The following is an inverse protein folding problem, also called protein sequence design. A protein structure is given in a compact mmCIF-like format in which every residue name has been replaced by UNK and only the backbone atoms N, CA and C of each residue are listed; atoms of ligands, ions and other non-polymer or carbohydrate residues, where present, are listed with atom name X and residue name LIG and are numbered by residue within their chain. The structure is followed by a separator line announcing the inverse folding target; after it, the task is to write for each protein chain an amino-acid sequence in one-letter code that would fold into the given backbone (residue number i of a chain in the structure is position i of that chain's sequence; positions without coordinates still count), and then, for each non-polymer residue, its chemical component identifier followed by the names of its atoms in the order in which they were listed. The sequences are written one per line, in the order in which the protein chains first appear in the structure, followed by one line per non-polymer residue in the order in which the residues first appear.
data_IF_972843084541
#
_entry.id   IF_972843084541
#
_cell.length_a   1.000
_cell.length_b   1.000
_cell.length_c   1.000
_cell.angle_alpha   90.00
_cell.angle_beta   90.00
_cell.angle_gamma   90.00
#
_symmetry.space_group_name_H-M   'P 1'
#
loop_
_entity.id
_entity.type
_entity.pdbx_description
1 polymer ?
#
# COMPACT_ATOMS: atom_id res chain seq x y z
N UNK A 1 -5.60 15.95 48.30
CA UNK A 1 -5.33 16.73 47.00
C UNK A 1 -3.42 16.59 46.47
N UNK A 2 -2.91 16.37 47.47
CA UNK A 2 -1.64 16.99 47.37
C UNK A 2 -0.63 15.70 46.45
N UNK A 3 -1.35 14.68 46.35
CA UNK A 3 -0.50 13.23 45.58
C UNK A 3 -0.59 13.73 43.67
N UNK A 4 -2.11 14.23 43.26
CA UNK A 4 -1.65 15.12 42.19
C UNK A 4 -0.81 16.00 42.01
N UNK A 5 -0.56 17.13 42.52
CA UNK A 5 0.38 17.92 42.89
C UNK A 5 1.42 17.44 42.78
N UNK A 6 1.84 16.57 43.22
CA UNK A 6 3.02 16.26 43.45
C UNK A 6 3.72 15.00 42.44
N UNK A 7 3.10 14.47 41.53
CA UNK A 7 3.18 14.06 40.52
C UNK A 7 2.87 15.14 39.10
N UNK A 8 2.43 16.17 38.80
CA UNK A 8 2.57 16.98 38.25
C UNK A 8 4.21 17.71 38.14
N UNK A 9 4.10 18.24 39.52
CA UNK A 9 5.90 18.81 40.00
C UNK A 9 6.88 17.50 39.29
N UNK A 10 6.38 16.37 39.62
CA UNK A 10 7.39 15.35 39.02
C UNK A 10 7.73 14.86 38.01
N UNK A 11 6.50 15.48 36.93
CA UNK A 11 6.33 15.10 35.10
C UNK A 11 7.24 16.98 35.01
N UNK A 12 6.78 18.10 35.65
CA UNK A 12 7.41 19.32 35.35
C UNK A 12 9.03 18.81 35.34
N UNK A 13 9.76 18.52 36.17
CA UNK A 13 11.05 18.57 36.65
C UNK A 13 11.92 17.47 35.66
N UNK A 14 11.27 16.57 35.28
CA UNK A 14 11.40 15.70 34.34
C UNK A 14 11.79 16.24 32.94
N UNK A 15 10.78 17.22 32.68
CA UNK A 15 10.99 18.14 30.89
C UNK A 15 11.81 18.91 31.09
N UNK A 16 11.84 20.19 32.13
CA UNK A 16 12.80 20.93 32.18
C UNK A 16 14.22 20.25 32.40
N UNK A 17 14.36 19.10 32.86
CA UNK A 17 15.47 18.86 32.62
C UNK A 17 16.28 18.40 31.47
N UNK A 18 15.30 18.21 30.54
CA UNK A 18 15.36 17.46 28.67
C UNK A 18 15.23 18.59 28.03
N UNK A 19 14.31 19.22 28.42
CA UNK A 19 14.10 20.47 27.23
C UNK A 19 14.41 22.09 27.60
N UNK A 20 14.26 22.32 26.59
CA UNK A 20 15.07 24.16 26.80
C UNK A 20 13.90 25.19 27.16
N UNK A 21 12.38 24.45 27.02
CA UNK A 21 11.45 25.28 27.39
C UNK A 21 10.34 24.27 27.49
N UNK A 22 9.10 24.74 28.70
CA UNK A 22 8.36 23.73 29.63
C UNK A 22 6.78 24.70 29.16
N UNK A 23 5.59 23.71 28.24
CA UNK A 23 4.71 24.37 27.96
C UNK A 23 3.37 24.05 29.01
N UNK A 24 2.36 24.59 29.26
CA UNK A 24 1.94 23.97 30.10
C UNK A 24 0.95 22.19 29.61
N UNK A 25 0.85 22.19 28.26
CA UNK A 25 0.48 21.01 27.38
C UNK A 25 1.49 20.17 27.89
N UNK A 26 2.70 20.26 27.78
CA UNK A 26 3.67 19.55 27.78
C UNK A 26 3.80 18.71 29.28
N UNK A 27 3.11 19.36 30.05
CA UNK A 27 3.16 19.16 31.77
C UNK A 27 2.05 18.19 31.63
N UNK A 28 1.43 18.24 30.89
CA UNK A 28 -0.20 17.58 31.20
C UNK A 28 -0.25 16.47 30.51
N UNK A 29 0.22 16.49 28.98
CA UNK A 29 0.54 15.58 28.38
C UNK A 29 1.79 13.91 28.99
N UNK A 30 2.67 15.04 29.74
CA UNK A 30 3.89 14.01 30.44
C UNK A 30 2.96 13.52 31.57
N UNK A 31 2.06 14.06 32.73
CA UNK A 31 1.03 13.44 33.54
C UNK A 31 0.30 12.55 33.06
N UNK A 32 -0.02 12.86 31.68
CA UNK A 32 -0.99 11.44 30.95
C UNK A 32 -0.28 10.83 30.49
N UNK A 33 0.91 10.36 30.25
CA UNK A 33 2.09 9.16 30.32
C UNK A 33 2.34 9.71 28.62
N UNK A 34 1.85 10.85 27.91
CA UNK A 34 1.93 11.23 26.13
C UNK A 34 3.27 12.21 26.34
N UNK A 35 4.52 11.61 25.54
CA UNK A 35 5.59 12.04 25.68
C UNK A 35 6.01 13.58 24.76
N UNK A 36 7.06 14.09 24.95
CA UNK A 36 7.53 15.34 24.45
C UNK A 36 7.04 15.47 22.68
N UNK A 37 7.34 16.27 21.39
CA UNK A 37 6.84 16.43 20.34
C UNK A 37 6.53 15.12 19.74
N UNK A 38 7.66 14.48 19.77
CA UNK A 38 8.67 12.86 18.86
C UNK A 38 7.45 11.67 19.63
N UNK A 39 7.20 11.53 20.46
CA UNK A 39 6.82 10.08 20.91
C UNK A 39 5.02 9.71 20.36
N UNK A 40 4.66 11.34 20.06
CA UNK A 40 3.29 10.41 20.17
C UNK A 40 2.77 10.29 18.38
N UNK A 41 1.57 9.57 17.83
CA UNK A 41 1.70 9.00 16.59
C UNK A 41 1.39 10.22 15.75
N UNK A 42 0.12 11.07 16.54
CA UNK A 42 -0.32 12.23 15.44
C UNK A 42 0.79 13.16 15.34
N UNK A 43 1.38 13.91 16.54
CA UNK A 43 2.35 14.33 16.78
C UNK A 43 3.47 14.23 15.61
N UNK A 44 4.14 12.95 15.34
CA UNK A 44 5.09 12.46 13.95
C UNK A 44 4.36 12.16 12.91
N UNK A 45 3.02 12.60 12.59
CA UNK A 45 2.31 12.62 11.26
C UNK A 45 2.62 13.99 11.07
N UNK A 46 1.91 14.87 12.00
CA UNK A 46 1.83 16.39 11.80
C UNK A 46 3.22 17.07 11.64
N UNK A 47 4.38 16.95 12.37
CA UNK A 47 5.49 17.01 12.02
C UNK A 47 5.77 16.68 9.93
N UNK A 48 5.77 15.80 10.18
CA UNK A 48 5.77 15.07 8.66
C UNK A 48 4.94 15.13 7.75
N UNK A 49 3.82 15.88 8.04
CA UNK A 49 2.94 16.75 6.64
C UNK A 49 3.30 18.26 6.51
N UNK A 50 3.91 18.64 7.46
CA UNK A 50 4.56 20.01 8.10
C UNK A 50 5.65 20.67 7.11
N UNK A 51 6.72 18.92 6.87
CA UNK A 51 7.70 19.21 6.10
C UNK A 51 7.24 18.71 4.84
N UNK A 52 5.88 17.76 4.37
CA UNK A 52 5.45 17.50 3.21
C UNK A 52 5.41 18.85 2.42
N UNK A 53 4.22 19.89 3.20
CA UNK A 53 3.62 21.12 2.64
C UNK A 53 4.78 22.01 2.25
N UNK A 54 5.91 22.59 3.17
CA UNK A 54 7.30 22.97 2.79
C UNK A 54 7.56 22.71 1.14
N UNK A 55 7.27 21.28 0.31
CA UNK A 55 7.75 21.02 -0.62
C UNK A 55 6.68 20.88 -1.79
N UNK A 56 6.04 21.28 -1.80
CA UNK A 56 4.62 21.21 -2.53
C UNK A 56 4.47 22.55 -2.99
N UNK A 57 4.41 22.23 -4.46
CA UNK A 57 4.84 23.46 -5.60
C UNK A 57 6.40 23.67 -6.28
N UNK A 58 7.34 22.51 -5.58
CA UNK A 58 8.24 22.11 -5.78
C UNK A 58 8.37 21.15 -6.34
N UNK A 59 8.34 19.84 -5.89
CA UNK A 59 8.64 18.65 -6.41
C UNK A 59 7.18 17.63 -5.82
N UNK A 60 6.58 18.57 -5.29
CA UNK A 60 5.02 17.49 -4.42
C UNK A 60 4.00 18.64 -4.81
N UNK A 61 2.80 17.62 -5.34
CA UNK A 61 1.59 18.28 -5.23
C UNK A 61 0.50 18.13 -4.52
N UNK A 62 0.07 19.16 -4.20
CA UNK A 62 -1.05 19.35 -3.11
C UNK A 62 -2.02 18.24 -3.10
N UNK A 63 -2.26 17.96 -3.95
CA UNK A 63 -3.33 16.55 -4.06
C UNK A 63 -2.97 15.56 -3.30
N UNK A 64 -1.52 15.26 -2.54
CA UNK A 64 -1.21 14.27 -2.38
C UNK A 64 -1.01 14.68 -0.70
N UNK A 65 -0.36 15.80 -0.51
CA UNK A 65 -0.36 16.76 1.30
C UNK A 65 -1.94 16.48 1.41
N UNK A 66 -2.96 16.52 0.57
CA UNK A 66 -4.17 16.70 1.39
C UNK A 66 -4.62 15.36 1.28
N UNK A 67 -4.26 14.37 0.64
CA UNK A 67 -4.82 12.84 0.80
C UNK A 67 -4.10 12.42 2.23
N UNK A 68 -2.69 13.00 2.66
CA UNK A 68 -2.10 12.70 3.80
C UNK A 68 -2.57 13.16 5.53
N UNK A 69 -3.21 14.38 4.85
CA UNK A 69 -4.24 14.88 6.31
C UNK A 69 -5.44 14.16 6.06
N UNK A 70 -6.06 13.61 4.99
CA UNK A 70 -7.06 12.81 5.17
C UNK A 70 -6.89 11.50 5.99
N UNK A 71 -5.66 10.96 5.58
CA UNK A 71 -4.86 9.39 6.97
C UNK A 71 -4.63 10.03 7.98
N UNK A 72 -4.14 10.52 8.11
CA UNK A 72 -4.34 11.58 9.60
C UNK A 72 -5.21 11.48 10.40
N UNK A 73 -6.51 12.41 9.61
CA UNK A 73 -7.89 12.42 10.55
C UNK A 73 -7.96 11.18 10.60
N UNK A 74 -8.13 10.43 9.54
CA UNK A 74 -8.57 8.78 9.97
C UNK A 74 -7.84 8.41 10.78
N UNK A 75 -6.45 8.21 11.29
CA UNK A 75 -6.04 7.65 12.40
C UNK A 75 -6.53 8.12 13.63
N UNK A 76 -6.65 9.60 13.80
CA UNK A 76 -7.06 10.57 15.08
C UNK A 76 -8.21 9.76 15.48
N UNK A 77 -9.39 10.10 14.10
CA UNK A 77 -10.37 9.33 14.30
C UNK A 77 -10.14 7.31 14.97
N UNK A 78 -9.74 6.55 14.65
CA UNK A 78 -9.31 5.32 15.35
C UNK A 78 -9.13 5.30 16.28
N UNK A 79 -7.86 6.27 16.52
CA UNK A 79 -7.26 6.63 18.37
C UNK A 79 -8.58 6.78 19.15
N UNK A 80 -9.68 7.94 18.92
CA UNK A 80 -10.43 7.98 19.22
C UNK A 80 -11.65 7.20 19.87
N UNK A 81 -12.41 6.33 18.64
CA UNK A 81 -13.19 5.67 18.65
C UNK A 81 -12.95 4.22 19.37
N UNK A 82 -11.58 3.63 19.36
CA UNK A 82 -11.17 2.31 19.67
C UNK A 82 -10.19 2.35 20.78
N UNK A 83 -9.77 3.06 21.29
CA UNK A 83 -8.69 3.63 22.32
C UNK A 83 -9.04 4.56 23.37
N UNK A 84 -10.04 5.40 23.20
CA UNK A 84 -10.75 6.39 23.55
C UNK A 84 -9.87 8.11 24.33
N UNK A 85 -8.59 7.74 23.14
CA UNK A 85 -7.96 8.72 23.73
C UNK A 85 -8.20 9.60 22.57
N UNK A 86 -7.23 10.82 22.61
CA UNK A 86 -7.09 12.04 21.66
C UNK A 86 -5.80 11.61 20.84
N UNK A 87 -4.38 10.90 21.31
CA UNK A 87 -3.50 10.65 20.75
C UNK A 87 -2.99 9.24 21.43
N UNK A 88 -1.53 8.55 20.56
CA UNK A 88 -1.32 7.50 21.34
C UNK A 88 0.18 7.75 21.10
N UNK A 89 0.88 6.74 21.93
CA UNK A 89 2.76 6.81 21.90
C UNK A 89 2.79 6.00 20.84
N UNK A 90 3.78 6.14 20.20
CA UNK A 90 4.71 5.54 19.21
C UNK A 90 5.18 3.99 19.53
N UNK A 91 5.42 3.92 20.37
CA UNK A 91 6.26 3.00 21.48
C UNK A 91 5.18 1.88 21.69
N UNK A 92 3.82 2.02 22.19
CA UNK A 92 2.57 1.52 22.44
C UNK A 92 2.21 0.86 21.24
N UNK A 93 2.65 1.15 20.14
CA UNK A 93 1.84 0.70 18.49
C UNK A 93 2.31 -0.80 18.54
N UNK A 94 1.23 -1.78 18.21
CA UNK A 94 1.31 -2.92 17.83
C UNK A 94 1.44 -3.28 16.56
N UNK A 95 1.54 -4.42 16.02
CA UNK A 95 1.69 -5.03 14.70
C UNK A 95 0.44 -5.00 14.80
N UNK A 96 -0.79 -5.30 14.80
CA UNK A 96 -2.12 -5.43 14.70
C UNK A 96 -2.71 -3.77 14.59
N UNK A 97 -2.22 -3.06 15.66
CA UNK A 97 -2.98 -1.84 15.10
C UNK A 97 -3.22 -1.44 13.61
N UNK A 98 -2.15 -1.54 12.66
CA UNK A 98 -2.48 -1.14 11.64
C UNK A 98 -3.36 -2.06 10.54
N UNK A 99 -3.39 -3.10 11.32
CA UNK A 99 -4.70 -3.95 10.82
C UNK A 99 -5.86 -3.76 11.47
N UNK A 100 -6.33 -3.35 12.49
CA UNK A 100 -7.39 -2.99 12.92
C UNK A 100 -7.43 -1.33 12.13
N UNK A 101 -6.42 -0.58 12.10
CA UNK A 101 -7.22 0.51 11.30
C UNK A 101 -7.37 0.04 10.36
N UNK A 102 -6.81 -0.85 9.27
CA UNK A 102 -7.58 -0.96 7.89
C UNK A 102 -9.17 -1.52 8.00
N UNK A 103 -9.49 -2.83 9.07
CA UNK A 103 -10.58 -2.90 9.29
C UNK A 103 -11.91 -1.84 9.75
N UNK A 104 -11.37 -1.12 10.66
CA UNK A 104 -12.04 0.57 11.15
C UNK A 104 -12.51 1.27 9.17
N UNK A 105 -10.99 1.36 8.72
CA UNK A 105 -11.46 2.09 7.48
C UNK A 105 -12.28 1.33 6.56
N UNK A 106 -12.46 0.30 6.85
CA UNK A 106 -13.65 -0.68 5.72
C UNK A 106 -15.07 -0.36 6.17
N UNK A 107 -15.16 -0.44 7.39
CA UNK A 107 -16.22 -0.94 8.84
C UNK A 107 -17.04 0.31 8.91
N UNK A 108 -16.42 1.18 9.53
CA UNK A 108 -17.05 2.63 9.77
C UNK A 108 -16.54 3.86 9.03
N UNK A 109 -15.45 3.73 8.21
CA UNK A 109 -16.22 4.77 7.46
C UNK A 109 -16.35 4.59 5.48
N UNK A 110 -16.42 3.14 5.73
CA UNK A 110 -17.21 2.20 3.99
C UNK A 110 -15.79 2.85 3.10
N UNK A 111 -14.59 2.64 3.46
CA UNK A 111 -13.98 2.89 2.09
C UNK A 111 -13.36 2.04 1.52
N UNK A 112 -13.02 2.43 -0.14
CA UNK A 112 -12.71 1.02 -0.83
C UNK A 112 -11.25 0.58 -0.32
N UNK A 113 -11.20 -0.45 -0.97
CA UNK A 113 -9.93 -1.16 -0.41
C UNK A 113 -8.57 -0.49 -1.22
N UNK A 114 -8.56 0.49 -2.05
CA UNK A 114 -7.46 0.89 -2.67
C UNK A 114 -7.16 2.54 -1.89
N UNK A 115 -8.21 2.68 -1.44
CA UNK A 115 -8.40 4.01 -0.28
C UNK A 115 -7.91 3.71 0.65
N UNK A 116 -8.35 2.41 1.21
CA UNK A 116 -7.55 1.83 2.84
C UNK A 116 -6.50 1.50 2.82
N UNK A 117 -5.65 0.87 1.51
CA UNK A 117 -4.36 1.02 1.39
C UNK A 117 -3.61 1.95 1.54
N UNK A 118 -4.11 3.14 0.79
CA UNK A 118 -3.24 3.81 0.39
C UNK A 118 -3.23 4.83 2.06
N UNK A 119 -4.42 4.91 3.03
CA UNK A 119 -4.53 5.33 4.03
C UNK A 119 -3.52 4.63 5.07
N UNK A 120 -3.63 3.39 4.64
CA UNK A 120 -2.14 2.78 5.61
C UNK A 120 -1.31 2.55 5.03
N UNK A 121 -0.73 2.70 4.05
CA UNK A 121 0.48 3.44 3.39
C UNK A 121 1.02 4.73 3.96
N UNK A 122 0.14 5.71 4.00
CA UNK A 122 0.65 7.02 5.03
C UNK A 122 1.10 6.32 6.08
N UNK A 123 0.29 6.20 6.71
CA UNK A 123 0.82 5.71 8.31
C UNK A 123 1.85 4.80 8.37
N UNK A 124 2.39 3.83 7.86
CA UNK A 124 3.32 3.06 7.92
C UNK A 124 4.69 3.54 7.23
N UNK A 125 4.43 4.68 6.86
CA UNK A 125 5.56 5.70 5.91
C UNK A 125 5.92 6.46 7.89
N UNK A 126 5.01 7.02 8.14
CA UNK A 126 5.27 7.82 9.60
C UNK A 126 5.93 7.08 10.36
N UNK A 127 5.48 6.04 10.66
CA UNK A 127 6.26 5.21 12.15
C UNK A 127 7.35 4.55 11.65
N UNK A 128 7.83 3.90 9.96
CA UNK A 128 8.95 3.90 9.85
C UNK A 128 9.88 5.14 9.63
N UNK A 129 9.30 6.38 9.52
CA UNK A 129 10.41 7.72 9.12
C UNK A 129 11.04 7.64 10.74
N UNK A 130 9.77 7.54 11.67
CA UNK A 130 10.26 7.51 13.47
C UNK A 130 11.06 6.90 13.93
N UNK A 131 10.91 5.30 13.32
CA UNK A 131 11.89 4.52 13.40
C UNK A 131 13.75 4.54 13.04
N UNK A 132 13.41 5.22 11.76
CA UNK A 132 14.55 5.25 11.32
C UNK A 132 15.31 6.51 11.45
N UNK A 133 14.59 7.27 12.40
CA UNK A 133 15.65 8.54 12.97
C UNK A 133 15.67 8.26 14.34
N UNK A 134 15.97 7.21 14.89
CA UNK A 134 15.84 7.16 16.49
C UNK A 134 14.95 7.27 17.15
N UNK A 135 14.02 7.24 16.83
CA UNK A 135 12.77 7.83 17.85
C UNK A 135 11.39 6.52 18.15
N UNK A 136 12.19 5.45 17.44
CA UNK A 136 11.48 4.20 17.94
C UNK A 136 11.82 3.26 17.47
N UNK A 137 12.23 2.57 18.69
CA UNK A 137 13.22 1.11 18.62
C UNK A 137 13.13 0.00 17.61
N UNK A 138 11.84 0.19 17.47
CA UNK A 138 11.19 -1.44 16.61
C UNK A 138 10.16 -0.26 15.69
N UNK A 139 10.25 -0.83 14.75
CA UNK A 139 9.46 -0.85 13.96
C UNK A 139 8.01 -1.79 14.03
N UNK A 140 6.72 -1.74 14.34
CA UNK A 140 5.76 -2.99 14.71
C UNK A 140 5.44 -3.05 13.49
N UNK A 141 5.43 -2.12 11.94
CA UNK A 141 4.56 -2.46 11.09
C UNK A 141 5.38 -2.82 9.47
N UNK A 142 6.78 -3.26 10.35
CA UNK A 142 7.94 -4.31 9.53
C UNK A 142 7.65 -5.54 8.96
N UNK A 143 6.76 -6.54 9.17
CA UNK A 143 6.30 -7.27 8.63
C UNK A 143 4.62 -7.40 7.99
N UNK A 144 4.25 -5.82 8.31
CA UNK A 144 2.82 -5.68 7.57
C UNK A 144 3.14 -5.66 6.16
N UNK A 145 2.43 -5.93 5.78
CA UNK A 145 1.73 -6.25 4.07
C UNK A 145 0.76 -6.38 3.79
N UNK A 146 -0.14 -4.97 2.91
CA UNK A 146 -1.22 -5.05 2.70
C UNK A 146 -0.55 -5.03 0.99
N UNK A 147 -1.12 -6.75 0.42
CA UNK A 147 -1.42 -6.96 -1.16
C UNK A 147 -2.20 -5.93 -1.74
N UNK A 148 -1.34 -5.28 -2.39
CA UNK A 148 -2.43 -4.32 -3.23
C UNK A 148 -2.97 -5.15 -4.01
N UNK A 149 -4.28 -4.54 -4.53
CA UNK A 149 -5.60 -5.36 -5.10
C UNK A 149 -4.87 -5.45 -6.53
N UNK A 150 -3.48 -5.67 -6.98
CA UNK A 150 -3.09 -6.09 -7.74
C UNK A 150 -3.79 -7.60 -8.67
N UNK A 151 -3.79 -8.43 -7.16
CA UNK A 151 -4.13 -9.64 -7.44
C UNK A 151 -5.61 -9.57 -7.75
N UNK A 152 -6.78 -8.18 -7.39
CA UNK A 152 -7.91 -8.70 -7.89
C UNK A 152 -8.01 -8.22 -8.84
N UNK A 153 -7.09 -7.26 -9.62
CA UNK A 153 -7.53 -6.81 -10.84
C UNK A 153 -6.65 -7.63 -11.87
N UNK A 154 -5.89 -8.57 -11.26
CA UNK A 154 -5.30 -9.81 -12.41
C UNK A 154 -6.13 -10.92 -12.06
N UNK A 155 -7.12 -10.90 -11.15
CA UNK A 155 -8.13 -12.03 -11.47
C UNK A 155 -9.42 -12.17 -11.98
N UNK A 156 -8.98 -12.92 -13.05
CA UNK A 156 -10.46 -13.19 -14.07
C UNK A 156 -11.40 -12.27 -14.76
N UNK A 157 -11.28 -11.42 -15.33
CA UNK A 157 -11.69 -10.92 -16.29
C UNK A 157 -10.66 -11.04 -18.09
N UNK A 158 -11.76 -11.97 -18.82
CA UNK A 158 -11.29 -11.77 -20.09
C UNK A 158 -11.41 -10.22 -20.57
N UNK A 159 -10.17 -9.78 -20.96
CA UNK A 159 -9.85 -8.56 -21.32
C UNK A 159 -9.64 -8.78 -23.05
N UNK A 160 -10.04 -7.89 -23.93
CA UNK A 160 -10.02 -7.97 -25.29
C UNK A 160 -8.82 -6.97 -25.22
N UNK A 161 -7.75 -7.07 -25.97
CA UNK A 161 -6.53 -6.61 -26.43
C UNK A 161 -6.50 -5.83 -27.68
N UNK A 162 -6.36 -4.63 -28.10
CA UNK A 162 -5.95 -3.94 -29.29
C UNK A 162 -4.25 -3.34 -29.58
N UNK A 163 -3.98 -3.80 -30.84
CA UNK A 163 -2.53 -3.24 -31.02
C UNK A 163 -1.74 -4.63 -31.17
N UNK A 164 -0.37 -4.76 -31.33
CA UNK A 164 0.43 -5.85 -31.68
C UNK A 164 1.03 -6.00 -30.06
N UNK A 165 1.27 -7.89 -30.23
CA UNK A 165 1.99 -8.52 -29.36
C UNK A 165 3.33 -8.71 -30.00
N UNK A 166 4.64 -8.52 -29.15
CA UNK A 166 5.68 -8.92 -28.60
C UNK A 166 6.08 -10.21 -28.88
N UNK A 167 6.55 -10.80 -29.86
CA UNK A 167 7.37 -12.48 -29.55
C UNK A 167 8.80 -12.34 -29.45
N UNK A 168 9.28 -12.70 -28.24
CA UNK A 168 10.90 -12.62 -28.22
C UNK A 168 10.96 -14.28 -28.99
N UNK A 169 9.97 -15.41 -29.09
CA UNK A 169 10.36 -16.51 -29.73
C UNK A 169 10.01 -16.08 -31.25
N UNK A 170 9.83 -15.57 -31.74
CA UNK A 170 10.15 -14.74 -32.91
C UNK A 170 10.36 -13.86 -33.42
N UNK A 171 10.70 -13.01 -32.50
CA UNK A 171 11.64 -11.64 -32.74
C UNK A 171 10.50 -10.50 -33.61
N UNK A 172 9.42 -10.92 -33.27
CA UNK A 172 8.35 -10.38 -34.04
C UNK A 172 7.37 -9.60 -33.67
N UNK A 173 6.50 -8.45 -33.77
CA UNK A 173 5.33 -8.26 -33.26
C UNK A 173 3.82 -8.54 -34.28
N UNK A 174 3.00 -9.04 -33.71
CA UNK A 174 1.90 -10.14 -33.98
C UNK A 174 0.48 -9.08 -34.06
N UNK A 175 -0.32 -8.67 -34.79
CA UNK A 175 -1.55 -8.08 -34.36
C UNK A 175 -2.12 -9.06 -33.59
N UNK A 176 -3.23 -8.35 -32.59
CA UNK A 176 -3.70 -8.74 -31.23
C UNK A 176 -5.11 -8.09 -31.72
N UNK A 177 -5.13 -7.75 -31.99
CA UNK A 177 -6.69 -6.60 -32.32
C UNK A 177 -8.11 -7.36 -32.47
N UNK A 178 -8.74 -7.14 -31.10
CA UNK A 178 -9.61 -8.70 -31.01
C UNK A 178 -9.17 -9.88 -30.03
N UNK A 179 -7.64 -10.22 -29.88
CA UNK A 179 -7.50 -11.35 -29.06
C UNK A 179 -8.16 -10.93 -27.65
N UNK A 180 -7.87 -12.20 -27.06
CA UNK A 180 -8.55 -11.90 -25.14
C UNK A 180 -7.92 -12.77 -24.45
N UNK A 181 -7.31 -11.84 -23.14
CA UNK A 181 -6.44 -11.97 -22.61
C UNK A 181 -7.05 -12.73 -21.46
N UNK A 182 -6.54 -14.04 -20.94
CA UNK A 182 -6.96 -14.25 -19.30
C UNK A 182 -5.38 -15.08 -18.59
N UNK A 183 -5.57 -14.65 -17.66
CA UNK A 183 -4.81 -14.85 -16.39
C UNK A 183 -5.51 -15.50 -15.42
N UNK A 184 -4.75 -17.00 -15.22
CA UNK A 184 -5.13 -18.25 -14.57
C UNK A 184 -4.21 -18.61 -13.64
N UNK A 185 -5.07 -19.05 -12.22
CA UNK A 185 -3.83 -20.03 -11.17
C UNK A 185 -4.10 -20.92 -11.51
N UNK A 186 -2.98 -21.80 -11.65
CA UNK A 186 -2.97 -23.19 -11.53
C UNK A 186 -2.96 -23.78 -9.99
N UNK A 187 -3.06 -25.04 -10.06
CA UNK A 187 -2.99 -26.19 -8.75
C UNK A 187 -1.53 -25.76 -7.89
N UNK A 188 -0.84 -24.85 -8.27
CA UNK A 188 0.26 -25.14 -7.73
C UNK A 188 0.23 -23.53 -7.35
N UNK A 189 -0.35 -22.81 -7.49
CA UNK A 189 -0.35 -21.28 -7.27
C UNK A 189 0.46 -20.22 -8.38
N UNK A 190 0.39 -20.88 -9.99
CA UNK A 190 1.52 -20.25 -10.47
C UNK A 190 0.91 -19.39 -11.71
N UNK A 191 0.46 -18.79 -11.75
CA UNK A 191 0.02 -17.64 -12.83
C UNK A 191 0.04 -18.05 -14.69
N UNK A 192 -0.84 -18.48 -15.20
CA UNK A 192 -1.23 -18.79 -16.83
C UNK A 192 -1.80 -18.28 -17.41
N UNK A 193 -0.91 -17.37 -18.12
CA UNK A 193 -1.30 -16.53 -19.64
C UNK A 193 -1.90 -17.00 -20.60
N UNK A 194 -3.23 -17.06 -21.39
CA UNK A 194 -3.82 -17.43 -21.96
C UNK A 194 -4.36 -16.43 -22.76
N UNK A 195 -4.07 -16.23 -23.87
CA UNK A 195 -4.54 -15.69 -25.24
C UNK A 195 -5.35 -16.90 -26.49
N UNK A 196 -6.98 -15.76 -26.33
CA UNK A 196 -8.10 -16.63 -26.89
C UNK A 196 -8.15 -18.33 -26.81
N UNK A 197 -8.20 -18.54 -24.79
CA UNK A 197 -8.22 -19.55 -24.20
C UNK A 197 -6.72 -20.63 -24.58
N UNK A 198 -6.03 -20.32 -25.34
CA UNK A 198 -4.43 -21.31 -25.70
C UNK A 198 -3.40 -20.48 -25.04
N UNK A 199 -2.42 -20.82 -24.25
CA UNK A 199 -1.10 -20.90 -24.09
C UNK A 199 -0.69 -19.84 -25.17
N UNK A 200 -0.06 -18.91 -24.67
CA UNK A 200 0.64 -17.45 -24.82
C UNK A 200 1.58 -17.96 -26.46
N UNK A 201 2.16 -19.04 -25.66
CA UNK A 201 2.89 -19.87 -27.18
C UNK A 201 2.43 -20.39 -27.81
N UNK A 202 1.38 -21.04 -27.65
CA UNK A 202 0.53 -22.02 -28.87
C UNK A 202 0.12 -20.45 -29.87
N UNK A 203 -0.43 -19.82 -29.41
CA UNK A 203 -1.36 -18.45 -30.03
C UNK A 203 -0.06 -17.64 -30.55
N UNK A 204 0.81 -17.11 -30.29
CA UNK A 204 2.28 -16.77 -31.15
C UNK A 204 2.48 -18.17 -32.46
N UNK A 205 2.72 -19.19 -32.14
CA UNK A 205 2.86 -20.03 -33.31
C UNK A 205 1.42 -20.34 -34.40
N UNK A 206 0.27 -20.57 -34.20
CA UNK A 206 -0.39 -20.13 -34.86
C UNK A 206 -0.41 -18.76 -35.58
N UNK A 207 -0.28 -17.49 -35.02
CA UNK A 207 0.15 -16.24 -35.55
C UNK A 207 1.47 -16.09 -36.65
N UNK A 208 2.38 -17.06 -36.03
CA UNK A 208 3.36 -17.66 -37.11
C UNK A 208 3.10 -18.03 -38.47
N UNK A 209 1.96 -18.76 -38.21
CA UNK A 209 1.56 -19.90 -39.50
C UNK A 209 0.67 -19.15 -40.49
N UNK A 210 -0.31 -18.38 -39.84
CA UNK A 210 -1.14 -17.16 -40.15
C UNK A 210 -0.04 -16.56 -41.24
N UNK A 211 0.59 -16.13 -40.55
CA UNK A 211 2.04 -15.12 -41.29
C UNK A 211 2.45 -15.67 -42.66
N UNK A 212 3.29 -16.96 -42.04
CA UNK A 212 3.80 -17.54 -43.28
C UNK A 212 2.62 -18.16 -44.55
N UNK A 213 1.44 -18.74 -44.09
CA UNK A 213 0.50 -18.57 -45.48
C UNK A 213 0.19 -17.61 -45.93
N UNK A 214 0.10 -16.51 -45.38
CA UNK A 214 -0.04 -15.23 -46.24
C UNK A 214 0.84 -14.73 -46.97
N UNK A 215 2.24 -15.53 -46.74
CA UNK A 215 3.25 -15.35 -47.52
C UNK A 215 3.42 -15.97 -48.75
N UNK A 216 2.78 -16.89 -48.47
CA UNK A 216 2.31 -18.54 -49.82
C UNK A 216 3.96 -19.35 -49.33
N UNK A 217 4.24 -19.40 -48.07
CA UNK A 217 5.29 -20.03 -47.54
C UNK A 217 4.79 -21.49 -46.61
N UNK A 218 5.64 -22.67 -46.36
CA UNK A 218 5.30 -23.87 -46.15
C UNK A 218 5.27 -23.74 -44.78
N UNK A 219 4.03 -23.85 -44.10
CA UNK A 219 3.88 -24.49 -42.46
C UNK A 219 4.39 -25.38 -42.20
N UNK A 220 4.71 -25.57 -40.97
CA UNK A 220 4.93 -26.58 -40.40
C UNK A 220 3.95 -28.18 -39.48
N UNK A 221 2.78 -27.57 -40.09
CA UNK A 221 1.34 -28.44 -39.52
C UNK A 221 1.44 -29.81 -40.56
N UNK A 222 2.49 -30.94 -40.13
CA UNK A 222 2.46 -31.92 -40.73
C UNK A 222 2.56 -33.06 -39.69
N UNK A 223 0.73 -33.24 -39.23
CA UNK A 223 1.06 -34.38 -38.52
C UNK A 223 -0.73 -35.00 -38.94
N UNK A 224 -0.63 -35.38 -39.96
CA UNK A 224 -2.06 -36.43 -40.20
C UNK A 224 -2.29 -36.98 -39.12
N UNK A 225 -3.70 -37.21 -38.78
CA UNK A 225 -4.41 -38.03 -38.20
C UNK A 225 -6.16 -38.01 -38.95
N UNK A 226 -6.12 -38.49 -40.18
CA UNK A 226 -7.31 -38.92 -40.53
C UNK A 226 -7.22 -40.31 -40.82
N UNK A 227 -7.71 -41.49 -39.61
CA UNK A 227 -7.54 -42.66 -39.97
C UNK A 227 -9.18 -42.65 -40.60
N UNK A 228 -9.17 -43.14 -41.75
CA UNK A 228 -10.26 -43.96 -42.74
C UNK A 228 -10.36 -45.22 -42.20
N UNK A 229 -11.58 -45.72 -41.39
CA UNK A 229 -12.18 -46.48 -41.19
C UNK A 229 -12.51 -47.04 -42.64
#
# INVERSE_FOLDING_TARGET
MDNIKAQIIKHYQRLSDREAYVTAEMVRNAYQGIGTEYETLLGAFDKDNATFKKRVGTDRVIATYMSRVRARNHVAAFIKANYKRNDMSMIELTPDFIKEFAVFLATDRGLQNGSIWANCMWLKGVVMRAHYNGLVPRNPFAQFHISPNVKVLCTFKEIPVKGKLYSTMFNQSFSADGAVCSLKEDKEGRFDLKIDGVSHHSWFRCKKDEFMEALGLPTSRRQNRGLKL
#
